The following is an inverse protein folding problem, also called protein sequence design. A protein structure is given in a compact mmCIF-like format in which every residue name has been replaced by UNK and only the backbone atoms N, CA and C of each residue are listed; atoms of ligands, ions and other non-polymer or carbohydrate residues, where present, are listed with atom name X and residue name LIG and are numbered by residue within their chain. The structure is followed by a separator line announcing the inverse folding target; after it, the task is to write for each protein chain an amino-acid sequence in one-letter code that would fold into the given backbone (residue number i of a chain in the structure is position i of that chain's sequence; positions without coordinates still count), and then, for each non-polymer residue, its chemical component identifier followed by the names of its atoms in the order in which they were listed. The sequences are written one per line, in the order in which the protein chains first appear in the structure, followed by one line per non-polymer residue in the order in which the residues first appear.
data_IF_027151583882
#
_entry.id   IF_027151583882
#
_cell.length_a   1.000
_cell.length_b   1.000
_cell.length_c   1.000
_cell.angle_alpha   90.00
_cell.angle_beta   90.00
_cell.angle_gamma   90.00
#
_symmetry.space_group_name_H-M   'P 1'
#
loop_
_entity.id
_entity.type
_entity.pdbx_description
1 polymer ?
#
# COMPACT_ATOMS: atom_id res chain seq x y z
N UNK A 1 -36.76 -45.66 16.61
CA UNK A 1 -35.88 -46.50 16.15
C UNK A 1 -34.79 -47.01 15.87
N UNK A 2 -34.03 -48.04 15.76
CA UNK A 2 -32.57 -48.05 15.65
C UNK A 2 -31.90 -47.07 15.52
N UNK A 3 -30.21 -46.79 15.87
CA UNK A 3 -29.33 -47.13 16.63
C UNK A 3 -28.78 -47.95 15.57
N UNK A 4 -27.06 -47.66 15.32
CA UNK A 4 -25.80 -48.40 15.26
C UNK A 4 -24.93 -47.48 14.85
N UNK A 5 -23.95 -47.37 15.64
CA UNK A 5 -23.24 -47.82 16.52
C UNK A 5 -21.79 -47.30 15.14
N UNK A 6 -20.30 -46.76 15.69
CA UNK A 6 -19.31 -46.71 16.00
C UNK A 6 -18.56 -48.46 15.01
N UNK A 7 -17.59 -47.96 14.33
CA UNK A 7 -15.99 -48.62 14.51
C UNK A 7 -14.98 -47.56 14.48
N UNK A 8 -14.57 -47.73 15.39
CA UNK A 8 -12.84 -47.19 15.68
C UNK A 8 -12.01 -48.32 15.34
N UNK A 9 -11.03 -47.97 14.63
CA UNK A 9 -10.28 -48.73 13.95
C UNK A 9 -8.50 -48.22 14.80
N UNK A 10 -8.08 -48.61 15.44
CA UNK A 10 -6.57 -48.19 16.03
C UNK A 10 -5.72 -49.47 15.14
N UNK A 11 -4.84 -48.37 14.78
CA UNK A 11 -3.53 -49.43 14.18
C UNK A 11 -2.33 -48.90 14.52
N UNK A 12 -2.38 -49.86 15.20
CA UNK A 12 -1.02 -50.20 16.19
C UNK A 12 0.67 -49.85 15.87
N UNK A 13 1.55 -49.42 16.08
CA UNK A 13 2.74 -49.19 15.94
C UNK A 13 3.94 -50.55 15.96
N UNK A 14 4.62 -50.85 15.18
CA UNK A 14 5.77 -51.77 14.77
C UNK A 14 7.00 -50.55 14.85
N UNK A 15 7.41 -50.78 15.81
CA UNK A 15 9.03 -50.45 15.56
C UNK A 15 10.11 -51.86 15.42
N UNK A 16 10.81 -51.34 14.78
CA UNK A 16 11.64 -52.49 14.11
C UNK A 16 13.16 -51.83 14.49
N UNK A 17 13.72 -51.91 15.48
CA UNK A 17 15.01 -51.82 16.03
C UNK A 17 16.07 -52.74 14.78
N UNK A 18 16.96 -52.33 14.05
CA UNK A 18 18.26 -53.10 14.06
C UNK A 18 18.92 -52.40 14.15
N UNK A 19 19.75 -52.88 14.90
CA UNK A 19 21.14 -52.82 15.73
C UNK A 19 22.61 -53.40 14.60
N UNK A 20 23.53 -52.47 14.57
CA UNK A 20 25.36 -53.00 14.21
C UNK A 20 25.37 -54.10 12.61
N UNK A 21 25.98 -53.26 11.69
CA UNK A 21 27.21 -53.85 11.73
C UNK A 21 28.46 -53.15 11.45
N UNK A 22 29.61 -53.05 12.02
CA UNK A 22 30.79 -52.16 11.55
C UNK A 22 31.34 -52.46 10.45
N UNK A 23 32.23 -51.04 9.55
CA UNK A 23 33.01 -50.78 9.12
C UNK A 23 32.96 -50.81 7.61
N UNK A 24 33.20 -49.94 7.37
CA UNK A 24 34.17 -49.13 6.46
C UNK A 24 34.39 -47.39 6.22
N UNK A 25 35.47 -47.10 6.26
CA UNK A 25 35.78 -45.55 6.56
C UNK A 25 35.65 -45.02 5.34
N UNK A 26 34.83 -45.05 4.54
CA UNK A 26 34.34 -44.45 3.30
C UNK A 26 33.58 -42.85 3.84
N UNK A 27 34.49 -41.56 3.41
CA UNK A 27 33.85 -40.32 3.49
C UNK A 27 32.49 -40.12 3.08
N UNK A 28 31.83 -40.42 4.03
CA UNK A 28 30.16 -39.74 3.21
C UNK A 28 30.55 -38.11 3.59
N UNK A 29 29.62 -37.82 2.09
CA UNK A 29 29.50 -36.37 1.56
C UNK A 29 28.62 -36.51 2.89
N UNK A 30 29.10 -34.61 3.85
CA UNK A 30 28.05 -34.18 4.26
C UNK A 30 26.99 -33.84 4.31
N UNK A 31 25.91 -34.64 5.21
CA UNK A 31 24.92 -34.33 4.60
C UNK A 31 24.47 -32.68 4.11
N UNK A 32 24.12 -32.48 2.73
CA UNK A 32 24.19 -31.40 2.19
C UNK A 32 23.27 -30.44 2.90
N UNK A 33 23.38 -29.20 3.57
CA UNK A 33 22.49 -28.27 3.79
C UNK A 33 20.96 -28.33 3.49
N UNK A 34 20.02 -28.92 3.74
CA UNK A 34 19.12 -28.29 2.86
C UNK A 34 18.38 -27.32 3.36
N UNK A 35 17.82 -26.28 2.42
CA UNK A 35 17.71 -24.54 2.95
C UNK A 35 16.50 -25.10 3.63
N UNK A 36 16.94 -24.59 4.98
CA UNK A 36 15.83 -24.61 6.33
C UNK A 36 14.69 -23.33 6.35
N UNK A 37 13.30 -23.54 5.62
CA UNK A 37 12.46 -22.23 5.84
C UNK A 37 12.78 -21.61 7.67
N UNK A 38 12.65 -20.45 7.54
CA UNK A 38 13.07 -19.80 8.84
C UNK A 38 12.34 -18.57 8.45
N UNK A 39 11.64 -18.34 9.53
CA UNK A 39 10.64 -17.22 10.10
C UNK A 39 11.98 -15.44 10.11
N UNK A 40 11.63 -14.94 9.12
CA UNK A 40 12.56 -13.10 9.13
C UNK A 40 11.49 -11.88 9.39
N UNK A 41 11.97 -11.36 10.34
CA UNK A 41 11.49 -10.35 10.97
C UNK A 41 11.73 -9.36 10.36
N UNK A 42 10.77 -9.15 9.33
CA UNK A 42 10.31 -7.56 8.30
C UNK A 42 10.05 -6.84 9.10
N UNK A 43 10.65 -5.78 9.47
CA UNK A 43 10.81 -4.35 9.60
C UNK A 43 10.05 -2.92 8.57
N UNK A 44 9.50 -2.39 8.44
CA UNK A 44 9.03 -1.98 7.28
C UNK A 44 8.80 -0.41 7.27
N UNK A 45 9.79 0.39 6.60
CA UNK A 45 10.36 2.36 6.53
C UNK A 45 9.77 2.85 5.26
N UNK A 46 8.75 4.10 5.29
CA UNK A 46 8.57 4.89 4.35
C UNK A 46 8.65 6.10 4.72
N UNK A 47 9.34 6.69 3.28
CA UNK A 47 9.18 7.97 2.93
C UNK A 47 7.89 8.56 3.59
N UNK A 48 7.90 9.93 3.89
CA UNK A 48 6.62 10.80 4.18
C UNK A 48 6.51 11.40 2.78
N UNK A 49 5.21 11.54 2.64
CA UNK A 49 4.36 12.72 1.05
C UNK A 49 4.82 14.01 1.84
N UNK A 50 5.45 14.74 0.51
CA UNK A 50 5.42 15.81 0.73
C UNK A 50 4.33 16.72 0.09
N UNK A 51 4.27 17.61 1.05
CA UNK A 51 3.30 18.53 0.85
C UNK A 51 3.46 19.30 0.11
N UNK A 52 2.48 19.37 -1.38
CA UNK A 52 2.38 20.28 -2.50
C UNK A 52 1.32 21.36 -1.78
N UNK A 53 2.53 22.54 -0.57
CA UNK A 53 2.20 23.87 -0.25
C UNK A 53 2.36 24.43 -1.13
N UNK A 54 1.93 25.73 -1.21
CA UNK A 54 2.38 26.73 -2.13
C UNK A 54 3.22 27.26 -1.06
N UNK A 55 3.65 26.78 0.06
CA UNK A 55 4.79 27.20 1.02
C UNK A 55 6.05 26.31 0.11
N UNK A 56 7.28 26.31 -0.42
CA UNK A 56 8.54 25.66 -0.26
C UNK A 56 9.19 24.90 0.63
N UNK A 57 8.22 24.38 1.07
CA UNK A 57 8.71 22.98 2.14
C UNK A 57 9.91 22.31 1.44
N UNK A 58 11.05 21.86 2.15
CA UNK A 58 11.84 20.37 1.25
C UNK A 58 11.15 19.69 1.50
N UNK A 59 11.65 18.68 0.58
CA UNK A 59 10.63 17.30 1.03
C UNK A 59 11.82 16.93 2.22
N UNK A 60 10.60 16.20 2.88
CA UNK A 60 11.61 15.28 3.93
C UNK A 60 12.12 14.39 3.71
N UNK A 61 13.48 14.66 4.35
CA UNK A 61 14.48 13.70 4.18
C UNK A 61 14.52 12.92 5.45
N UNK A 62 13.98 11.74 4.92
CA UNK A 62 14.26 10.04 5.65
C UNK A 62 13.03 9.56 5.67
N UNK A 63 12.93 8.11 6.28
CA UNK A 63 12.09 7.23 6.64
C UNK A 63 11.80 7.02 8.15
N UNK A 64 10.60 7.10 8.06
CA UNK A 64 9.87 7.05 9.54
C UNK A 64 9.50 5.31 9.45
N UNK A 65 9.10 5.12 10.34
CA UNK A 65 8.66 3.40 10.80
C UNK A 65 7.15 3.36 10.20
N UNK A 66 6.71 2.61 9.24
CA UNK A 66 5.77 2.37 8.93
C UNK A 66 4.84 1.07 9.57
N UNK A 67 4.43 0.92 10.14
CA UNK A 67 3.09 -0.11 10.64
C UNK A 67 1.82 -0.19 9.92
N UNK A 68 1.23 -1.00 9.15
CA UNK A 68 -0.11 -1.42 8.57
C UNK A 68 -0.77 -0.84 9.50
N UNK A 69 -2.20 -0.23 9.35
CA UNK A 69 -3.01 -0.45 10.05
C UNK A 69 -4.20 -1.09 10.04
N UNK A 70 -4.18 -2.03 9.05
CA UNK A 70 -4.69 -3.30 8.59
C UNK A 70 -4.38 -4.42 8.41
N UNK A 71 -4.68 -5.61 7.76
CA UNK A 71 -4.30 -6.93 7.25
C UNK A 71 -3.98 -6.20 5.57
N UNK A 72 -2.27 -6.78 5.17
CA UNK A 72 -1.92 -6.25 3.87
C UNK A 72 -1.07 -7.17 3.16
N UNK A 73 -0.55 -7.24 2.61
CA UNK A 73 0.48 -8.15 1.95
C UNK A 73 1.28 -7.12 0.77
N UNK A 74 3.18 -8.06 0.94
CA UNK A 74 3.94 -7.11 0.16
C UNK A 74 4.21 -8.47 -0.93
N UNK A 75 4.89 -8.10 -2.28
CA UNK A 75 5.15 -8.99 -3.30
C UNK A 75 6.63 -8.47 -2.89
N UNK A 76 7.49 -9.76 -3.14
CA UNK A 76 8.76 -9.75 -2.87
C UNK A 76 9.86 -10.29 -3.77
N UNK A 77 10.62 -9.77 -4.58
CA UNK A 77 11.60 -10.92 -4.92
C UNK A 77 13.04 -10.77 -4.14
N UNK A 78 13.97 -12.34 -3.86
CA UNK A 78 14.67 -12.15 -3.04
C UNK A 78 15.62 -13.42 -4.24
N UNK A 79 16.70 -12.48 -4.84
CA UNK A 79 17.27 -12.76 -5.93
C UNK A 79 18.75 -13.34 -4.95
N UNK A 80 19.81 -14.22 -5.34
CA UNK A 80 20.98 -14.64 -5.02
C UNK A 80 22.24 -13.86 -5.18
N UNK A 81 22.49 -12.59 -5.02
CA UNK A 81 23.69 -11.85 -5.40
C UNK A 81 25.05 -12.53 -5.59
N UNK A 82 25.60 -13.71 -5.14
CA UNK A 82 26.23 -14.06 -6.21
C UNK A 82 25.95 -15.43 -7.44
N UNK A 83 24.56 -15.61 -7.83
CA UNK A 83 24.34 -16.21 -8.96
C UNK A 83 23.32 -15.64 -9.87
N UNK A 84 23.94 -14.18 -9.55
CA UNK A 84 22.57 -13.14 -10.60
C UNK A 84 21.96 -13.49 -11.87
N UNK A 85 22.85 -14.40 -12.54
CA UNK A 85 22.17 -14.76 -13.89
C UNK A 85 21.15 -15.89 -13.89
N UNK A 86 21.22 -16.71 -13.14
CA UNK A 86 20.13 -17.96 -12.84
C UNK A 86 19.06 -17.76 -12.27
N UNK A 87 19.36 -16.42 -11.05
CA UNK A 87 18.12 -16.16 -10.63
C UNK A 87 17.30 -14.95 -11.40
N UNK A 88 17.96 -13.96 -12.23
CA UNK A 88 17.33 -13.40 -12.86
C UNK A 88 16.68 -14.02 -14.29
N UNK A 89 17.29 -15.07 -14.88
CA UNK A 89 16.00 -15.97 -15.85
C UNK A 89 14.88 -16.07 -15.54
N UNK A 90 14.39 -16.15 -14.33
CA UNK A 90 12.70 -16.76 -13.72
C UNK A 90 12.92 -16.25 -12.29
N UNK A 91 12.81 -14.91 -12.37
CA UNK A 91 12.52 -14.35 -11.02
C UNK A 91 11.05 -14.23 -10.09
N UNK A 92 11.16 -15.28 -9.03
CA UNK A 92 9.85 -15.35 -8.56
C UNK A 92 9.30 -14.15 -7.54
N UNK A 93 8.33 -13.81 -7.56
CA UNK A 93 7.87 -13.27 -6.75
C UNK A 93 7.42 -14.05 -5.62
N UNK A 94 7.78 -13.79 -4.20
CA UNK A 94 7.00 -13.94 -3.23
C UNK A 94 6.14 -13.34 -2.44
N UNK A 95 4.63 -13.69 -1.83
CA UNK A 95 4.10 -13.12 -1.09
C UNK A 95 3.86 -13.47 0.68
N UNK A 96 4.36 -12.07 1.17
CA UNK A 96 4.39 -11.98 2.52
C UNK A 96 2.86 -10.95 2.96
N UNK A 97 2.76 -11.81 4.17
CA UNK A 97 1.08 -10.97 4.76
C UNK A 97 1.73 -10.47 6.31
N UNK A 98 0.86 -9.16 6.06
CA UNK A 98 1.10 -8.78 7.57
C UNK A 98 -0.19 -8.74 8.65
N UNK A 99 -0.20 -9.37 9.29
CA UNK A 99 -1.43 -9.67 10.20
C UNK A 99 -1.20 -10.08 11.56
N UNK A 100 -2.18 -9.31 12.76
CA UNK A 100 -1.61 -9.32 14.11
C UNK A 100 -0.87 -8.45 14.36
N UNK A 101 -0.25 -7.53 13.53
CA UNK A 101 0.58 -6.59 14.13
C UNK A 101 1.90 -7.36 13.81
N UNK A 102 2.22 -8.29 12.42
CA UNK A 102 3.46 -8.57 12.72
C UNK A 102 3.39 -9.24 10.88
N UNK A 103 4.71 -8.94 10.00
CA UNK A 103 4.93 -9.34 8.94
C UNK A 103 4.66 -10.80 8.89
N UNK A 104 4.65 -11.95 8.34
CA UNK A 104 4.57 -13.30 8.23
C UNK A 104 5.26 -13.76 7.28
N UNK A 105 6.64 -13.99 7.39
CA UNK A 105 7.41 -14.01 5.96
C UNK A 105 8.44 -15.29 6.26
N UNK A 106 7.83 -16.16 5.70
CA UNK A 106 9.02 -17.65 5.70
C UNK A 106 9.61 -17.90 4.34
N UNK A 107 11.01 -17.49 4.52
CA UNK A 107 12.01 -18.04 3.22
C UNK A 107 12.58 -19.03 3.06
N UNK A 108 13.02 -19.83 2.73
CA UNK A 108 13.85 -20.72 2.67
C UNK A 108 15.38 -19.96 1.94
N UNK A 109 16.19 -19.81 3.25
CA UNK A 109 17.48 -19.12 3.33
C UNK A 109 18.69 -19.54 3.42
N UNK A 110 19.75 -19.56 2.75
CA UNK A 110 20.81 -20.16 2.56
C UNK A 110 21.57 -19.61 3.77
N UNK A 111 22.46 -20.05 4.85
CA UNK A 111 23.60 -18.84 5.70
C UNK A 111 24.33 -18.26 5.17
N UNK A 112 25.21 -17.35 5.03
CA UNK A 112 26.39 -16.98 4.73
C UNK A 112 25.91 -16.59 3.01
N UNK A 113 25.15 -16.40 3.35
CA UNK A 113 24.65 -15.90 1.33
C UNK A 113 24.06 -14.39 1.33
N UNK A 114 24.09 -13.80 0.44
CA UNK A 114 24.07 -12.47 0.05
C UNK A 114 22.57 -12.51 -0.89
N UNK A 115 21.41 -11.48 -0.35
CA UNK A 115 20.18 -11.71 -1.13
C UNK A 115 20.05 -10.50 -1.57
N UNK A 116 19.90 -9.76 -3.05
CA UNK A 116 19.43 -9.06 -3.88
C UNK A 116 17.76 -8.50 -3.53
N UNK A 117 17.22 -7.55 -2.80
CA UNK A 117 15.74 -7.51 -2.33
C UNK A 117 14.80 -6.49 -3.31
N UNK A 118 13.74 -6.88 -4.35
CA UNK A 118 13.18 -6.14 -4.53
C UNK A 118 11.49 -6.07 -4.06
N UNK A 119 10.64 -5.07 -4.74
CA UNK A 119 9.49 -5.54 -4.31
C UNK A 119 8.43 -4.25 -3.79
N UNK A 120 7.61 -4.52 -3.90
CA UNK A 120 6.27 -3.69 -3.79
C UNK A 120 4.94 -4.19 -2.48
N UNK A 121 4.63 -3.13 -2.10
CA UNK A 121 3.28 -3.09 -1.18
C UNK A 121 2.42 -1.91 -1.46
N UNK A 122 1.03 -2.00 -1.10
CA UNK A 122 0.12 -3.52 -0.80
C UNK A 122 0.24 -4.29 -2.07
N UNK A 123 0.12 -5.40 -2.06
CA UNK A 123 -0.34 -6.61 -3.33
C UNK A 123 -1.74 -6.91 -2.99
N UNK A 124 -2.74 -6.54 -3.57
CA UNK A 124 -3.88 -6.09 -3.19
C UNK A 124 -4.38 -6.98 -4.49
N UNK A 125 -5.67 -7.68 -4.66
CA UNK A 125 -6.55 -7.95 -5.85
C UNK A 125 -5.47 -8.81 -6.78
N UNK A 126 -6.13 -8.26 -8.07
CA UNK A 126 -5.11 -8.89 -9.28
C UNK A 126 -3.84 -8.23 -9.31
N UNK A 127 -3.35 -7.14 -8.52
CA UNK A 127 -1.88 -6.88 -8.98
C UNK A 127 -0.98 -8.00 -8.49
N UNK A 128 -0.26 -7.65 -10.07
CA UNK A 128 0.69 -8.82 -10.36
C UNK A 128 2.34 -8.06 -10.87
N UNK A 129 3.26 -9.10 -10.96
CA UNK A 129 4.54 -8.14 -11.06
C UNK A 129 5.65 -9.01 -11.96
N UNK A 130 6.28 -8.20 -12.82
CA UNK A 130 7.72 -8.95 -13.26
C UNK A 130 8.85 -7.82 -12.93
N UNK A 131 9.91 -8.60 -12.90
CA UNK A 131 11.17 -8.33 -12.36
C UNK A 131 11.77 -8.12 -13.47
N UNK A 132 12.86 -7.19 -14.28
CA UNK A 132 14.00 -7.73 -15.13
C UNK A 132 15.38 -7.13 -14.75
N UNK A 133 16.59 -7.74 -15.21
CA UNK A 133 17.65 -6.95 -14.69
C UNK A 133 17.57 -6.21 -16.41
N UNK A 134 18.02 -5.13 -15.82
CA UNK A 134 18.44 -3.73 -17.28
C UNK A 134 20.01 -3.60 -17.02
N UNK A 135 20.79 -3.63 -16.56
CA UNK A 135 22.17 -3.89 -15.68
C UNK A 135 22.85 -4.37 -14.94
N UNK A 136 24.43 -4.17 -15.03
CA UNK A 136 25.23 -4.99 -13.56
C UNK A 136 23.87 -4.47 -12.40
N UNK A 137 24.01 -2.96 -12.72
CA UNK A 137 23.77 -1.93 -10.95
C UNK A 137 22.30 -1.55 -11.68
N UNK A 138 21.29 -2.18 -12.18
CA UNK A 138 19.84 -1.49 -12.49
C UNK A 138 18.89 -2.91 -12.85
N UNK A 139 17.73 -2.85 -12.48
CA UNK A 139 16.48 -3.32 -12.63
C UNK A 139 15.74 -2.68 -13.27
N UNK A 140 14.57 -3.05 -13.34
CA UNK A 140 12.67 -3.36 -14.22
C UNK A 140 12.17 -3.61 -13.17
N UNK A 141 11.14 -3.24 -12.09
CA UNK A 141 10.41 -3.91 -12.23
C UNK A 141 8.94 -3.13 -12.44
N UNK A 142 8.07 -4.04 -13.09
CA UNK A 142 7.02 -3.80 -13.81
C UNK A 142 5.29 -4.34 -12.75
N UNK A 143 4.83 -3.48 -12.08
CA UNK A 143 4.01 -3.40 -11.59
C UNK A 143 2.40 -3.66 -12.38
N UNK A 144 1.49 -4.43 -12.83
CA UNK A 144 0.45 -4.64 -13.41
C UNK A 144 -1.16 -4.36 -12.36
N UNK A 145 -1.91 -3.89 -13.35
CA UNK A 145 -3.16 -4.29 -12.59
C UNK A 145 -3.74 -3.14 -10.84
N UNK A 146 -3.01 -2.26 -11.07
CA UNK A 146 -3.07 -1.24 -9.78
C UNK A 146 -4.42 -0.60 -9.90
N UNK A 147 -5.02 -0.36 -9.12
CA UNK A 147 -6.30 0.53 -8.91
C UNK A 147 -5.30 1.93 -9.34
N UNK A 148 -6.32 2.73 -10.40
CA UNK A 148 -5.87 4.34 -10.56
C UNK A 148 -6.38 4.56 -9.30
N UNK A 149 -7.39 5.00 -8.37
CA UNK A 149 -7.46 5.52 -7.30
C UNK A 149 -7.57 4.06 -6.07
N UNK A 150 -6.98 4.27 -5.20
CA UNK A 150 -7.00 3.37 -3.97
C UNK A 150 -7.13 4.01 -1.98
N UNK A 151 -8.01 3.70 -1.40
CA UNK A 151 -7.29 4.42 -0.04
C UNK A 151 -6.05 3.60 0.79
N UNK A 152 -5.45 2.74 0.09
CA UNK A 152 -4.02 1.96 0.05
C UNK A 152 -2.58 2.87 -0.67
N UNK A 153 -1.98 3.36 0.13
CA UNK A 153 -0.77 3.70 -0.55
C UNK A 153 0.09 3.20 -0.81
N UNK A 154 0.17 2.67 -2.73
CA UNK A 154 1.36 1.62 -3.13
C UNK A 154 2.48 2.19 -2.88
N UNK A 155 3.31 1.43 -2.23
CA UNK A 155 4.97 2.21 -2.52
C UNK A 155 6.15 1.05 -2.83
N UNK A 156 7.11 1.26 -3.29
CA UNK A 156 7.97 0.52 -3.57
C UNK A 156 9.23 0.14 -3.02
N UNK A 157 9.49 -0.92 -2.85
CA UNK A 157 10.96 -1.35 -2.62
C UNK A 157 12.35 -0.36 -2.85
N UNK A 158 12.82 0.39 -1.79
CA UNK A 158 14.23 1.27 -2.57
C UNK A 158 15.38 1.03 -2.40
N UNK A 159 15.52 0.37 -0.67
CA UNK A 159 16.63 -0.32 -0.37
C UNK A 159 16.32 -1.24 0.89
N UNK A 160 17.46 -1.87 1.36
CA UNK A 160 16.80 -2.83 2.81
C UNK A 160 18.45 -2.36 3.21
N UNK A 161 18.22 -3.09 4.49
CA UNK A 161 19.26 -3.07 5.62
C UNK A 161 19.04 -4.12 6.84
N UNK A 162 20.23 -4.45 7.23
CA UNK A 162 20.23 -5.45 8.36
C UNK A 162 19.82 -4.58 9.66
N UNK A 163 20.17 -3.63 9.40
CA UNK A 163 19.76 -2.66 11.13
C UNK A 163 19.03 -1.43 10.62
N UNK A 164 18.60 -0.56 11.43
CA UNK A 164 17.59 0.25 11.29
C UNK A 164 18.84 1.59 11.52
N UNK A 165 19.99 1.90 11.81
CA UNK A 165 21.04 2.86 11.94
C UNK A 165 21.03 3.36 10.46
N UNK A 166 21.18 4.79 10.68
CA UNK A 166 20.91 5.79 9.38
C UNK A 166 19.91 5.32 7.94
N UNK A 167 19.07 5.11 8.49
CA UNK A 167 17.54 5.07 7.41
C UNK A 167 17.56 6.04 7.08
N UNK A 168 18.37 7.14 6.22
CA UNK A 168 17.97 8.60 5.13
C UNK A 168 18.59 7.77 3.70
N UNK A 169 18.18 8.62 3.13
CA UNK A 169 18.23 8.87 1.79
C UNK A 169 19.23 8.21 0.99
N UNK A 170 20.22 7.54 0.07
CA UNK A 170 21.04 7.62 0.09
C UNK A 170 21.92 6.78 0.62
N UNK A 171 21.39 6.15 1.69
CA UNK A 171 22.06 5.06 2.60
C UNK A 171 21.63 3.68 2.71
N UNK A 172 20.84 3.45 1.39
CA UNK A 172 20.61 1.69 1.28
C UNK A 172 21.05 0.89 0.69
N UNK A 173 21.31 -0.19 0.86
CA UNK A 173 21.74 -1.18 0.25
C UNK A 173 20.56 -2.25 -0.20
N UNK A 174 21.13 -2.41 -1.32
CA UNK A 174 19.89 -3.44 -2.68
C UNK A 174 20.20 -5.33 -1.82
N UNK A 175 21.76 -5.18 -0.78
CA UNK A 175 21.82 -6.84 -0.63
C UNK A 175 21.49 -6.70 0.86
N UNK A 176 21.02 -8.05 1.51
CA UNK A 176 20.63 -8.43 2.31
C UNK A 176 21.47 -9.21 2.47
N UNK A 177 22.61 -9.60 3.70
CA UNK A 177 23.19 -10.48 4.31
C UNK A 177 22.95 -11.36 4.87
N UNK A 178 22.95 -12.79 5.01
CA UNK A 178 22.34 -13.34 6.23
C UNK A 178 23.28 -14.23 6.77
N UNK A 179 22.89 -13.63 7.56
CA UNK A 179 24.41 -14.51 9.13
C UNK A 179 24.85 -15.69 9.42
N UNK A 180 25.61 -16.04 9.85
CA UNK A 180 26.48 -17.98 9.94
C UNK A 180 25.51 -18.47 10.63
N UNK A 181 25.19 -17.90 11.49
CA UNK A 181 24.30 -18.38 13.20
C UNK A 181 23.00 -18.81 13.11
N UNK A 182 22.58 -19.66 13.40
CA UNK A 182 21.62 -20.61 13.34
C UNK A 182 20.69 -20.03 14.15
N UNK A 183 20.98 -19.46 14.79
CA UNK A 183 20.54 -18.99 16.81
C UNK A 183 20.42 -17.76 16.60
N UNK A 184 20.25 -16.60 15.47
CA UNK A 184 20.17 -15.49 15.44
C UNK A 184 19.04 -15.17 14.32
N UNK A 185 17.76 -13.98 14.96
CA UNK A 185 16.45 -13.34 14.48
C UNK A 185 16.98 -13.30 13.27
N UNK A 186 16.93 -13.49 11.97
CA UNK A 186 17.20 -12.80 10.42
C UNK A 186 15.89 -11.71 10.93
N UNK A 187 17.07 -9.94 10.50
CA UNK A 187 16.06 -9.14 10.74
C UNK A 187 16.31 -8.18 9.12
N UNK A 188 15.27 -8.07 8.98
CA UNK A 188 15.46 -7.08 7.41
C UNK A 188 14.63 -5.85 7.94
N UNK A 189 15.01 -4.61 7.42
CA UNK A 189 14.44 -3.06 6.96
C UNK A 189 14.22 -2.91 6.05
N UNK A 190 12.83 -2.56 5.73
CA UNK A 190 12.65 -2.75 4.35
C UNK A 190 12.32 -0.98 4.10
N UNK A 191 12.69 -0.16 3.05
CA UNK A 191 12.55 0.67 2.84
C UNK A 191 12.04 1.36 1.83
N UNK A 192 10.54 2.08 1.77
CA UNK A 192 9.60 1.96 0.80
C UNK A 192 9.76 3.48 0.43
N UNK A 193 8.93 3.62 -0.74
CA UNK A 193 8.94 4.44 -1.27
C UNK A 193 7.91 4.88 -2.35
N UNK A 194 6.69 6.01 -1.91
CA UNK A 194 5.24 6.01 -2.79
C UNK A 194 6.07 6.31 -4.19
N UNK A 195 4.32 5.32 -5.06
CA UNK A 195 4.28 5.17 -6.17
C UNK A 195 3.42 6.21 -6.60
N UNK A 196 2.36 6.13 -5.71
CA UNK A 196 1.38 7.30 -6.09
C UNK A 196 1.48 8.91 -5.61
N UNK A 197 0.59 9.17 -5.94
CA UNK A 197 0.28 10.54 -5.33
C UNK A 197 -0.92 10.94 -4.04
N UNK A 198 -0.68 11.29 -2.90
CA UNK A 198 -2.51 11.46 -1.97
C UNK A 198 -2.62 12.95 -2.18
N UNK A 199 -3.95 12.14 -1.85
CA UNK A 199 -5.21 13.68 -1.73
C UNK A 199 -5.68 13.47 -0.30
N UNK A 200 -5.71 15.05 0.10
CA UNK A 200 -6.23 15.37 0.93
C UNK A 200 -7.41 15.76 1.36
N UNK A 201 -8.56 15.07 1.38
CA UNK A 201 -9.71 16.12 1.56
C UNK A 201 -10.07 16.84 2.78
N UNK A 202 -10.38 17.65 2.95
CA UNK A 202 -10.98 18.41 4.26
C UNK A 202 -12.35 19.22 4.08
N UNK A 203 -13.41 18.35 4.30
CA UNK A 203 -14.61 18.87 4.20
C UNK A 203 -14.98 19.56 5.58
N UNK A 204 -15.57 20.43 5.31
CA UNK A 204 -16.41 21.84 6.26
C UNK A 204 -17.99 21.90 5.89
N UNK A 205 -18.58 21.98 6.93
CA UNK A 205 -20.36 23.07 6.64
C UNK A 205 -19.85 24.34 6.61
N UNK A 206 -20.34 25.31 5.97
CA UNK A 206 -20.60 26.76 5.83
C UNK A 206 -21.03 26.98 7.38
N UNK A 207 -20.41 28.13 7.46
CA UNK A 207 -21.06 28.41 9.01
C UNK A 207 -22.25 29.27 9.57
N UNK A 208 -22.79 29.79 8.40
CA UNK A 208 -24.41 30.32 8.40
C UNK A 208 -25.30 28.98 8.10
N UNK A 209 -24.99 28.47 6.94
CA UNK A 209 -25.59 27.14 6.92
C UNK A 209 -25.60 26.09 7.80
N UNK A 210 -24.43 25.52 8.88
CA UNK A 210 -25.13 25.13 9.96
C UNK A 210 -25.74 25.83 10.97
N UNK A 211 -26.01 27.04 10.87
CA UNK A 211 -27.25 27.58 11.66
C UNK A 211 -28.67 27.26 11.55
N UNK A 212 -28.08 26.61 9.87
CA UNK A 212 -30.06 25.74 9.46
C UNK A 212 -30.14 24.16 9.61
N UNK A 213 -29.24 24.07 8.74
CA UNK A 213 -29.04 22.30 8.88
C UNK A 213 -27.88 21.46 9.57
N UNK A 214 -27.85 20.61 9.72
CA UNK A 214 -26.66 19.45 9.93
C UNK A 214 -26.45 18.74 8.71
N UNK A 215 -25.82 18.55 8.09
CA UNK A 215 -25.27 17.24 7.12
C UNK A 215 -24.17 16.50 7.75
N UNK A 216 -25.08 15.17 7.99
CA UNK A 216 -23.77 13.73 7.74
C UNK A 216 -23.63 12.97 6.70
N UNK A 217 -22.14 13.27 6.60
CA UNK A 217 -21.67 12.38 5.58
C UNK A 217 -21.60 11.10 5.34
N UNK A 218 -22.55 10.11 4.34
CA UNK A 218 -22.12 8.91 4.78
C UNK A 218 -21.12 8.10 4.04
N UNK A 219 -21.10 8.77 2.38
CA UNK A 219 -19.67 7.96 1.45
C UNK A 219 -19.41 9.06 0.62
N UNK A 220 -18.21 8.64 0.67
CA UNK A 220 -17.56 9.41 -0.73
C UNK A 220 -17.16 8.50 -1.86
N UNK A 221 -17.26 8.66 -2.92
CA UNK A 221 -16.51 7.90 -3.76
C UNK A 221 -15.96 8.53 -4.87
N UNK A 222 -14.81 8.51 -5.56
CA UNK A 222 -13.96 8.49 -6.48
C UNK A 222 -14.05 8.12 -7.94
N UNK A 223 -14.08 8.42 -9.16
CA UNK A 223 -14.57 7.78 -10.28
C UNK A 223 -13.23 8.28 -11.16
N UNK A 224 -12.86 7.33 -12.00
CA UNK A 224 -11.85 7.80 -12.84
C UNK A 224 -12.23 7.34 -14.16
N UNK A 225 -11.66 7.82 -15.21
CA UNK A 225 -11.47 7.83 -16.57
C UNK A 225 -11.53 6.27 -17.15
N UNK A 226 -10.34 6.02 -15.88
CA UNK A 226 -9.83 4.28 -16.51
C UNK A 226 -9.61 3.52 -15.33
N UNK A 227 -9.92 2.08 -15.54
CA UNK A 227 -10.25 1.09 -14.66
C UNK A 227 -8.82 0.37 -13.65
N UNK A 228 -7.86 0.68 -14.55
CA UNK A 228 -6.06 0.15 -14.22
C UNK A 228 -5.30 1.19 -14.96
N UNK A 229 -4.25 0.79 -13.83
CA UNK A 229 -2.83 1.15 -14.09
C UNK A 229 -1.87 -0.01 -14.14
N UNK A 230 -0.88 0.41 -15.60
CA UNK A 230 0.74 -0.63 -15.03
C UNK A 230 2.02 0.82 -14.50
N UNK A 231 2.64 0.28 -14.05
CA UNK A 231 3.66 0.87 -13.69
C UNK A 231 5.03 0.22 -14.09
N UNK A 232 5.85 1.08 -14.64
CA UNK A 232 7.33 0.58 -15.29
C UNK A 232 7.81 1.27 -14.60
N UNK A 233 8.48 0.56 -13.46
CA UNK A 233 10.30 1.61 -12.45
C UNK A 233 11.38 0.89 -12.96
N UNK A 234 12.00 1.82 -13.51
CA UNK A 234 13.49 1.80 -13.11
C UNK A 234 14.34 1.86 -11.86
N UNK A 235 14.95 1.25 -11.30
CA UNK A 235 15.84 1.38 -10.56
C UNK A 235 16.75 1.11 -10.31
N UNK A 236 18.32 1.92 -9.45
CA UNK A 236 19.41 1.64 -9.84
C UNK A 236 20.17 1.25 -8.15
N UNK A 237 21.43 0.34 -8.56
CA UNK A 237 21.35 -0.14 -7.23
C UNK A 237 22.73 0.94 -6.92
N UNK A 238 23.12 2.35 -7.65
CA UNK A 238 24.37 3.25 -7.25
C UNK A 238 23.56 4.53 -7.34
N UNK A 239 23.55 4.56 -6.12
CA UNK A 239 22.74 5.32 -4.94
C UNK A 239 23.53 6.27 -3.93
N UNK A 240 24.82 7.49 -4.83
CA UNK A 240 25.40 7.73 -4.10
C UNK A 240 24.38 9.25 -4.14
N UNK A 241 23.79 9.67 -2.89
CA UNK A 241 22.80 10.19 -2.45
C UNK A 241 21.65 10.95 -3.16
N UNK A 242 21.02 9.86 -4.54
CA UNK A 242 20.13 10.24 -4.83
C UNK A 242 19.09 8.77 -4.59
N UNK A 243 17.92 9.34 -4.88
CA UNK A 243 16.83 8.15 -5.14
C UNK A 243 16.94 6.74 -6.06
N UNK A 244 17.04 5.55 -5.62
CA UNK A 244 17.39 4.96 -6.47
C UNK A 244 16.26 4.54 -7.20
N UNK A 245 14.90 5.21 -7.46
CA UNK A 245 14.11 5.27 -8.21
C UNK A 245 14.43 6.23 -9.31
N UNK A 246 14.86 6.07 -10.68
CA UNK A 246 15.17 6.90 -11.55
C UNK A 246 14.20 7.08 -13.00
N UNK A 247 13.45 6.65 -12.76
CA UNK A 247 12.03 6.93 -13.46
C UNK A 247 11.20 5.76 -13.26
N UNK A 248 9.83 6.42 -13.60
CA UNK A 248 8.26 5.62 -13.49
C UNK A 248 7.68 6.11 -14.88
N UNK A 249 7.23 5.20 -15.98
CA UNK A 249 5.99 5.24 -16.22
C UNK A 249 4.78 4.67 -15.86
N UNK A 250 4.03 5.60 -16.20
CA UNK A 250 2.38 4.74 -15.40
C UNK A 250 1.71 4.77 -17.15
N UNK A 251 0.91 3.65 -17.66
CA UNK A 251 -0.21 3.20 -18.12
C UNK A 251 -1.36 3.21 -17.63
N UNK A 252 -2.64 3.77 -18.27
CA UNK A 252 -3.35 3.87 -17.98
C UNK A 252 -4.63 2.77 -18.85
N UNK A 253 -5.14 1.77 -19.03
CA UNK A 253 -6.16 1.09 -19.25
C UNK A 253 -7.52 0.99 -18.46
N UNK A 254 -8.34 -0.01 -20.10
CA UNK A 254 -9.69 0.04 -19.39
C UNK A 254 -10.53 0.82 -19.27
N UNK A 255 -11.86 0.40 -18.74
CA UNK A 255 -12.75 1.43 -18.50
C UNK A 255 -12.97 1.94 -17.34
N UNK A 256 -13.87 3.19 -16.99
CA UNK A 256 -13.57 3.86 -15.85
C UNK A 256 -14.14 3.20 -14.59
N UNK A 257 -13.45 3.34 -13.57
CA UNK A 257 -14.16 2.46 -12.08
C UNK A 257 -14.54 3.63 -10.84
N UNK A 258 -15.02 3.25 -10.26
CA UNK A 258 -15.25 3.86 -9.09
C UNK A 258 -14.86 3.61 -7.42
N UNK A 259 -14.05 4.18 -6.44
CA UNK A 259 -13.60 3.41 -5.50
C UNK A 259 -14.15 4.35 -4.54
N UNK A 260 -14.79 3.77 -3.27
CA UNK A 260 -15.48 4.36 -1.91
C UNK A 260 -14.24 4.49 -1.72
N UNK A 261 -13.79 5.97 -0.93
CA UNK A 261 -12.59 6.43 -0.34
C UNK A 261 -13.28 6.88 1.09
N UNK A 262 -14.21 6.81 1.36
CA UNK A 262 -14.96 7.35 2.54
C UNK A 262 -16.46 6.30 3.09
N UNK A 263 -16.49 5.65 3.77
CA UNK A 263 -18.19 4.74 4.26
C UNK A 263 -18.55 4.87 5.85
N UNK A 264 -19.39 5.55 5.88
CA UNK A 264 -20.10 5.11 7.58
C UNK A 264 -21.47 5.36 7.25
N UNK A 265 -22.25 4.23 7.52
CA UNK A 265 -23.04 3.91 7.95
C UNK A 265 -24.10 4.92 8.50
N UNK A 266 -24.14 5.05 9.40
CA UNK A 266 -24.57 6.56 10.67
C UNK A 266 -24.10 7.76 10.04
N UNK A 267 -23.10 7.77 8.91
CA UNK A 267 -22.42 9.12 8.86
C UNK A 267 -22.18 10.49 9.79
N UNK A 268 -21.06 10.93 9.47
CA UNK A 268 -19.96 11.90 10.26
C UNK A 268 -20.85 12.99 10.14
N UNK A 269 -21.27 13.85 10.81
CA UNK A 269 -21.65 15.26 10.93
C UNK A 269 -20.67 16.55 10.73
N UNK A 270 -20.70 16.85 9.32
CA UNK A 270 -19.68 17.58 9.30
C UNK A 270 -19.47 19.54 10.22
N UNK A 271 -18.49 19.48 10.55
CA UNK A 271 -18.02 20.72 11.48
C UNK A 271 -17.99 21.51 10.92
N UNK A 272 -17.79 23.12 11.52
CA UNK A 272 -17.38 24.23 10.56
C UNK A 272 -15.77 24.79 11.18
N UNK A 273 -15.08 24.36 12.27
CA UNK A 273 -13.87 24.46 12.52
C UNK A 273 -12.95 23.30 11.78
N UNK A 274 -13.43 22.22 12.62
CA UNK A 274 -12.61 20.64 12.23
C UNK A 274 -13.55 20.27 11.12
N UNK A 275 -12.32 20.01 10.35
CA UNK A 275 -12.69 19.75 8.99
C UNK A 275 -12.88 18.10 8.98
N UNK A 276 -13.91 17.49 8.38
CA UNK A 276 -13.50 16.16 8.46
C UNK A 276 -12.21 15.73 7.45
N UNK A 277 -11.40 14.58 7.52
CA UNK A 277 -10.09 14.45 7.00
C UNK A 277 -10.43 13.14 5.87
N UNK A 278 -10.39 13.12 4.95
CA UNK A 278 -10.24 11.64 3.70
C UNK A 278 -9.27 11.80 2.78
N UNK A 279 -8.46 10.58 3.27
CA UNK A 279 -7.33 10.46 2.43
C UNK A 279 -7.65 9.95 1.18
N UNK A 280 -6.91 9.68 0.28
CA UNK A 280 -7.22 8.51 -1.25
C UNK A 280 -5.68 8.49 -1.47
N UNK A 281 -5.51 7.94 -2.12
CA UNK A 281 -3.82 7.64 -3.46
C UNK A 281 -4.78 7.76 -5.04
N UNK A 282 -3.69 8.33 -5.35
CA UNK A 282 -4.12 8.02 -7.18
C UNK A 282 -2.56 8.19 -7.96
N UNK A 283 -2.75 7.22 -9.04
CA UNK A 283 -1.79 7.51 -10.13
C UNK A 283 -1.10 8.59 -10.69
N UNK A 284 -0.33 8.87 -10.89
CA UNK A 284 0.44 10.47 -11.39
C UNK A 284 -0.50 10.63 -12.95
N UNK A 285 -1.10 9.53 -13.61
CA UNK A 285 -1.55 9.59 -15.32
C UNK A 285 -2.95 10.40 -14.74
N UNK A 286 -3.44 10.46 -13.72
CA UNK A 286 -4.99 10.89 -13.38
C UNK A 286 -5.15 11.96 -13.71
N UNK A 287 -4.29 13.03 -13.25
CA UNK A 287 -4.48 14.51 -12.97
C UNK A 287 -5.42 15.18 -13.48
N UNK A 288 -6.55 14.86 -14.38
CA UNK A 288 -7.20 15.33 -14.75
C UNK A 288 -8.72 14.65 -14.65
N UNK A 289 -9.61 14.63 -14.55
CA UNK A 289 -10.97 14.12 -14.75
C UNK A 289 -11.19 13.15 -13.63
N UNK A 290 -11.10 13.36 -12.36
CA UNK A 290 -11.40 12.85 -11.03
C UNK A 290 -12.95 13.39 -11.12
N UNK A 291 -14.03 12.72 -10.77
CA UNK A 291 -15.72 12.50 -10.81
C UNK A 291 -15.66 12.24 -9.06
N UNK A 292 -16.00 12.96 -8.11
CA UNK A 292 -16.07 12.66 -6.66
C UNK A 292 -18.10 12.80 -6.29
N UNK A 293 -18.60 11.50 -6.01
CA UNK A 293 -19.80 11.60 -5.53
C UNK A 293 -19.71 11.36 -4.20
N UNK A 294 -20.42 12.19 -3.38
CA UNK A 294 -20.58 12.20 -2.05
C UNK A 294 -22.31 11.69 -1.84
N UNK A 295 -22.55 10.87 -0.62
CA UNK A 295 -23.97 10.42 -0.21
C UNK A 295 -23.86 11.28 1.09
N UNK A 296 -24.58 12.08 1.51
CA UNK A 296 -25.84 12.65 2.42
C UNK A 296 -26.59 12.23 3.46
N UNK A 297 -27.11 12.88 4.52
CA UNK A 297 -28.28 13.24 5.01
C UNK A 297 -28.52 14.46 5.91
N UNK A 298 -29.43 15.40 5.41
CA UNK A 298 -29.76 16.17 5.71
C UNK A 298 -30.85 16.62 7.26
N UNK A 299 -30.23 17.20 8.03
CA UNK A 299 -30.93 17.52 9.07
C UNK A 299 -31.57 18.65 9.17
N UNK A 300 -32.66 19.34 10.02
CA UNK A 300 -32.94 20.24 11.00
C UNK A 300 -32.34 20.34 11.88
N UNK A 301 -32.81 21.84 12.81
CA UNK A 301 -31.87 22.36 14.18
C UNK A 301 -32.30 21.80 15.02
N UNK A 302 -33.37 20.75 15.39
CA UNK A 302 -33.96 20.00 16.36
C UNK A 302 -33.17 18.43 16.17
N UNK A 303 -32.52 18.16 14.79
CA UNK A 303 -32.20 17.03 14.67
C UNK A 303 -32.74 15.99 14.00
N UNK A 304 -34.10 16.58 13.42
CA UNK A 304 -35.16 15.71 12.30
C UNK A 304 -34.54 15.44 11.51
N UNK A 305 -34.31 14.64 10.69
CA UNK A 305 -34.27 13.77 9.09
C UNK A 305 -35.11 14.63 8.39
N UNK A 306 -34.62 15.55 7.80
CA UNK A 306 -35.40 15.94 6.66
C UNK A 306 -35.19 15.29 5.11
N UNK A 307 -34.00 15.05 4.88
CA UNK A 307 -33.64 14.34 3.53
C UNK A 307 -32.63 13.21 3.90
N UNK A 308 -32.87 12.15 2.78
CA UNK A 308 -31.79 11.00 3.33
C UNK A 308 -31.14 10.72 2.12
N UNK A 309 -29.93 10.46 2.25
CA UNK A 309 -29.24 9.51 0.79
C UNK A 309 -29.55 10.40 0.06
N UNK A 310 -29.36 12.03 0.21
CA UNK A 310 -29.01 12.66 -1.06
C UNK A 310 -27.61 12.15 -1.69
N UNK A 311 -27.70 12.86 -2.94
CA UNK A 311 -26.17 12.87 -3.72
C UNK A 311 -25.25 14.12 -4.13
N UNK A 312 -24.60 14.25 -4.22
CA UNK A 312 -23.67 15.70 -4.47
C UNK A 312 -22.48 14.93 -5.51
N UNK A 313 -22.25 15.55 -7.16
CA UNK A 313 -21.74 14.97 -7.65
C UNK A 313 -20.49 16.20 -8.33
N UNK A 314 -19.44 16.26 -8.03
CA UNK A 314 -18.35 17.46 -7.80
C UNK A 314 -17.37 16.77 -9.18
N UNK A 315 -17.03 17.45 -10.09
CA UNK A 315 -16.04 17.20 -10.92
C UNK A 315 -14.95 17.95 -10.08
N UNK A 316 -13.55 17.30 -9.67
CA UNK A 316 -12.59 18.08 -8.82
C UNK A 316 -11.63 18.98 -10.34
N UNK A 317 -11.03 19.89 -9.71
CA UNK A 317 -10.29 20.33 -10.27
C UNK A 317 -9.18 19.35 -10.84
N UNK A 318 -8.08 20.15 -11.73
CA UNK A 318 -6.95 19.02 -12.26
C UNK A 318 -5.95 19.23 -11.08
N UNK A 319 -5.76 18.36 -10.62
CA UNK A 319 -4.85 17.75 -9.72
C UNK A 319 -3.55 17.57 -10.59
N UNK A 320 -2.41 18.22 -10.05
CA UNK A 320 -1.04 18.23 -10.74
C UNK A 320 -0.85 16.66 -9.26
N UNK A 321 -0.99 15.30 -10.07
CA UNK A 321 -0.49 14.34 -9.45
C UNK A 321 0.91 14.48 -9.42
N UNK A 322 1.91 14.26 -8.73
CA UNK A 322 3.53 13.59 -8.92
C UNK A 322 3.46 12.86 -7.72
N UNK A 323 4.51 11.90 -8.05
CA UNK A 323 4.64 10.71 -7.03
C UNK A 323 5.16 11.25 -5.90
N UNK A 324 5.00 10.54 -4.74
CA UNK A 324 5.00 11.15 -3.42
C UNK A 324 5.05 12.37 -3.07
N UNK A 325 4.06 13.20 -3.29
CA UNK A 325 3.16 14.22 -2.99
C UNK A 325 2.16 14.45 -2.79
N UNK A 326 1.40 15.36 -1.51
CA UNK A 326 0.25 15.01 -1.04
C UNK A 326 -0.23 16.59 -1.72
N UNK A 327 -1.60 16.39 -2.28
CA UNK A 327 -2.59 17.40 -2.03
C UNK A 327 -3.56 17.83 -1.70
N UNK A 328 -3.65 19.01 -0.54
CA UNK A 328 -4.78 19.36 0.36
C UNK A 328 -5.77 20.02 -0.56
N UNK A 329 -7.19 19.55 -0.33
CA UNK A 329 -8.29 20.10 -0.96
C UNK A 329 -9.27 20.32 0.33
N UNK A 330 -9.06 21.75 0.24
CA UNK A 330 -10.18 22.16 1.22
C UNK A 330 -11.25 22.42 0.57
N UNK A 331 -12.16 21.94 1.44
CA UNK A 331 -14.04 22.05 0.19
C UNK A 331 -15.12 22.80 1.85
N UNK A 332 -15.85 23.40 1.31
CA UNK A 332 -17.15 23.62 2.00
C UNK A 332 -18.53 23.41 1.62
N UNK A 333 -19.17 22.77 2.60
CA UNK A 333 -20.69 22.39 1.83
C UNK A 333 -21.57 23.36 2.08
N UNK A 334 -21.96 24.10 1.18
CA UNK A 334 -22.85 25.56 1.27
C UNK A 334 -24.22 25.13 0.30
N UNK A 335 -25.25 25.83 1.03
CA UNK A 335 -26.65 25.53 0.21
C UNK A 335 -26.92 25.71 -1.71
N UNK A 336 -27.02 25.00 -2.24
CA UNK A 336 -27.29 25.42 -3.53
C UNK A 336 -28.22 26.34 -3.69
N UNK A 337 -28.26 27.49 -5.07
CA UNK A 337 -29.13 28.27 -4.85
C UNK A 337 -30.17 27.80 -6.07
N UNK A 338 -31.58 27.94 -5.85
CA UNK A 338 -32.76 27.69 -6.72
C UNK A 338 -32.85 29.35 -8.08
N UNK A 339 -32.15 28.99 -9.02
CA UNK A 339 -32.38 29.87 -10.33
C UNK A 339 -32.30 31.42 -9.64
N UNK A 340 -32.67 32.33 -10.64
CA UNK A 340 -32.67 33.42 -10.80
C UNK A 340 -32.29 34.79 -9.60
N UNK A 341 -33.49 34.25 -8.46
CA UNK A 341 -34.26 34.78 -7.24
C UNK A 341 -32.61 34.38 -5.99
N UNK A 342 -31.96 33.81 -6.05
CA UNK A 342 -30.44 33.60 -5.30
C UNK A 342 -31.16 32.63 -4.04
N UNK A 343 -32.65 32.68 -4.05
CA UNK A 343 -32.62 32.02 -2.72
C UNK A 343 -31.88 30.48 -2.36
N UNK A 344 -31.59 30.44 -1.50
CA UNK A 344 -31.05 29.23 -1.14
C UNK A 344 -31.81 27.79 -0.68
N UNK A 345 -31.50 26.31 -1.47
CA UNK A 345 -32.29 25.36 -1.49
C UNK A 345 -31.10 24.74 -0.58
N UNK A 346 -31.80 24.87 0.77
CA UNK A 346 -31.17 24.84 2.41
C UNK A 346 -31.24 22.87 2.20
N UNK A 347 -32.40 22.19 1.52
CA UNK A 347 -32.08 21.00 1.65
C UNK A 347 -31.16 20.13 0.23
N UNK A 348 -30.59 20.92 -0.27
CA UNK A 348 -29.66 20.18 -1.65
C UNK A 348 -28.67 21.16 -1.71
N UNK A 349 -27.65 20.93 -0.64
CA UNK A 349 -26.43 21.57 -0.35
C UNK A 349 -25.61 21.30 -1.47
N UNK A 350 -24.26 22.01 -2.28
CA UNK A 350 -23.34 21.69 -2.74
C UNK A 350 -22.52 22.01 -1.94
N UNK A 351 -20.86 21.57 -2.66
CA UNK A 351 -19.84 20.64 -1.51
C UNK A 351 -18.87 21.88 -3.21
N UNK A 352 -17.86 22.85 -2.35
CA UNK A 352 -17.07 23.91 -3.50
C UNK A 352 -15.84 23.53 -2.69
N UNK A 353 -14.45 23.76 -4.09
CA UNK A 353 -13.33 24.17 -3.57
C UNK A 353 -13.03 24.96 -3.20
N UNK A 354 -12.28 25.24 -2.28
CA UNK A 354 -11.86 26.88 -1.42
C UNK A 354 -10.54 27.02 -2.29
N UNK A 355 -10.79 28.06 -3.27
CA UNK A 355 -8.80 28.39 -4.17
C UNK A 355 -8.32 29.06 -3.02
#
# INVERSE_FOLDING_TARGET
MKKKYIDILLIAVAVLLNACSSGDSGAQPDPTDKPVKKEIQVMTYASQFAETALSRRAAPTGFSEYTPDKTTSMGIYMLLSENPETDWASPEEKKIIYNNNKWHAYFEVDANTTYTVYGYMPKIGDMSSSLAKSTADAATLTISNMKPVTTDDICIITGVKETDEGLKEGQFSWEWPIPSSEEENYKIHILMDHLYAAVLFNLKIDTEYAQLRTIKLKTMTLSTVKGSVNAVISLTHNTTGASPVTGVTYTASGSSDAVVVFDDDQGIALDVTTPLAINACFAPTLSANLTMVTTYDVYDRKGDLIRQNCTATNKLPDLEAVRGQRVQLNMTVNPSYLGVLSDPDLDNPTIQTDN
#
